data_IF_174343953900
#
_entry.id   IF_174343953900
#
_cell.length_a   1.000
_cell.length_b   1.000
_cell.length_c   1.000
_cell.angle_alpha   90.00
_cell.angle_beta   90.00
_cell.angle_gamma   90.00
#
_symmetry.space_group_name_H-M   'P 1'
#
loop_
_entity.id
_entity.type
_entity.pdbx_description
1 polymer ?
#
# COMPACT_ATOMS: atom_id res chain seq x y z
N UNK A 1 2.56 -12.13 3.49
CA UNK A 1 1.98 -11.47 4.78
C UNK A 1 0.91 -11.79 5.18
N UNK A 2 0.62 -12.57 5.86
CA UNK A 2 -0.47 -13.00 6.94
C UNK A 2 -1.50 -11.98 7.76
N UNK A 3 -2.78 -11.73 8.22
CA UNK A 3 -3.26 -11.08 8.85
C UNK A 3 -2.79 -11.23 9.81
N UNK A 4 -2.25 -12.21 10.45
CA UNK A 4 -1.60 -12.57 11.91
C UNK A 4 -0.24 -12.36 12.32
N UNK A 5 0.29 -12.13 10.73
CA UNK A 5 1.75 -10.74 10.78
C UNK A 5 1.75 -9.41 11.30
N UNK A 6 0.78 -9.11 11.03
CA UNK A 6 1.09 -7.66 11.23
C UNK A 6 0.31 -6.52 12.62
N UNK A 7 0.92 -5.83 12.79
CA UNK A 7 0.92 -5.08 13.96
C UNK A 7 0.00 -3.75 13.86
N UNK A 8 -0.93 -4.06 14.88
CA UNK A 8 -2.06 -2.93 14.81
C UNK A 8 -2.18 -2.13 16.07
N UNK A 9 -1.83 -1.29 15.79
CA UNK A 9 -2.20 0.47 17.00
C UNK A 9 -3.47 0.83 16.92
N UNK A 10 -4.00 1.19 18.14
CA UNK A 10 -5.12 1.86 18.38
C UNK A 10 -4.50 3.90 18.84
N UNK A 11 -5.21 4.36 18.13
CA UNK A 11 -5.26 5.61 18.00
C UNK A 11 -7.22 6.32 18.44
N UNK A 12 -6.94 7.92 18.62
CA UNK A 12 -7.65 8.30 18.72
C UNK A 12 -8.97 8.23 18.03
N UNK A 13 -8.40 8.55 16.82
CA UNK A 13 -9.78 8.36 15.46
C UNK A 13 -9.61 6.82 14.76
N UNK A 14 -8.97 6.05 15.31
CA UNK A 14 -9.26 4.62 14.57
C UNK A 14 -8.13 3.47 14.95
N UNK A 15 -7.95 2.74 13.81
CA UNK A 15 -6.68 1.61 14.30
C UNK A 15 -5.86 1.74 12.87
N UNK A 16 -4.36 1.51 12.64
CA UNK A 16 -3.29 1.39 12.32
C UNK A 16 -3.10 -0.09 11.95
N UNK A 17 -2.99 -0.60 10.84
CA UNK A 17 -2.42 -2.22 10.65
C UNK A 17 -1.35 -1.76 9.68
N UNK A 18 -0.31 -2.00 10.37
CA UNK A 18 1.40 -1.74 9.47
C UNK A 18 1.12 -3.44 8.89
N UNK A 19 1.33 -3.45 7.56
CA UNK A 19 1.48 -3.86 6.42
C UNK A 19 2.86 -4.78 6.57
N UNK A 20 3.89 -3.46 6.17
CA UNK A 20 4.96 -3.61 5.51
C UNK A 20 5.97 -2.51 6.23
N UNK A 21 7.33 -2.88 6.84
CA UNK A 21 7.98 -1.54 6.79
C UNK A 21 9.62 -2.68 6.46
N UNK A 22 10.64 -1.44 6.16
CA UNK A 22 11.56 -1.71 5.77
C UNK A 22 12.67 -0.46 6.30
N UNK A 23 13.75 -0.80 6.94
CA UNK A 23 13.94 -2.52 7.28
C UNK A 23 13.40 -3.33 7.91
N UNK A 24 13.12 -4.65 7.88
CA UNK A 24 12.85 -5.28 9.12
C UNK A 24 13.10 -5.49 10.05
N UNK A 25 12.23 -5.33 11.15
CA UNK A 25 12.47 -4.89 12.46
C UNK A 25 12.14 -3.34 12.77
N UNK A 26 11.96 -2.73 12.14
CA UNK A 26 12.54 -0.78 12.26
C UNK A 26 10.89 -1.09 13.20
N UNK A 27 10.72 0.28 14.27
CA UNK A 27 9.86 0.71 14.76
C UNK A 27 8.99 2.21 14.35
N UNK A 28 7.86 2.11 13.79
CA UNK A 28 7.48 3.18 13.35
C UNK A 28 7.85 4.98 14.35
N UNK A 29 7.43 4.27 15.30
CA UNK A 29 8.13 5.25 16.49
C UNK A 29 9.46 5.74 16.53
N UNK A 30 10.28 5.15 15.97
CA UNK A 30 11.61 5.79 16.11
C UNK A 30 11.66 6.53 14.98
N UNK A 31 11.17 6.70 13.74
CA UNK A 31 10.78 7.86 12.80
C UNK A 31 12.58 7.04 11.98
N UNK A 32 12.87 5.78 11.90
CA UNK A 32 14.32 6.05 11.41
C UNK A 32 14.26 4.80 10.16
N UNK A 33 12.58 4.23 9.50
CA UNK A 33 12.56 3.45 8.42
C UNK A 33 12.95 4.05 7.34
N UNK A 34 13.35 3.28 6.45
CA UNK A 34 13.19 3.88 4.74
C UNK A 34 11.90 4.31 4.09
N UNK A 35 10.97 2.84 4.38
CA UNK A 35 9.63 3.06 3.80
C UNK A 35 8.88 2.26 4.69
N UNK A 36 7.76 2.37 4.44
CA UNK A 36 6.34 1.99 5.46
C UNK A 36 5.23 1.93 5.09
N UNK A 37 4.75 0.66 4.50
CA UNK A 37 2.96 0.81 4.33
C UNK A 37 2.63 0.35 5.39
N UNK A 38 0.91 1.15 5.70
CA UNK A 38 -0.21 0.27 6.63
C UNK A 38 -1.37 0.98 6.04
N UNK A 39 -2.61 0.11 6.55
CA UNK A 39 -3.85 0.59 6.28
C UNK A 39 -4.26 1.31 7.64
N UNK A 40 -5.25 1.93 7.77
CA UNK A 40 -5.72 2.62 8.68
C UNK A 40 -7.23 2.68 8.48
N UNK A 41 -8.15 2.41 9.46
CA UNK A 41 -9.57 2.96 10.02
C UNK A 41 -9.39 4.25 10.44
N UNK A 42 -10.50 5.19 9.61
CA UNK A 42 -10.64 6.54 10.15
C UNK A 42 -12.19 6.14 10.81
N UNK A 43 -12.72 6.38 12.16
CA UNK A 43 -13.66 6.14 12.62
C UNK A 43 -14.69 7.47 13.15
N UNK A 44 -13.47 9.02 13.01
CA UNK A 44 -14.29 10.29 13.67
C UNK A 44 -14.04 10.84 12.19
N UNK A 45 -15.37 12.00 12.48
CA UNK A 45 -15.76 12.89 11.44
C UNK A 45 -14.61 13.72 10.73
N UNK A 46 -13.50 14.39 11.30
CA UNK A 46 -12.35 14.88 11.43
C UNK A 46 -11.43 14.33 12.32
N UNK A 47 -10.26 14.13 11.45
CA UNK A 47 -8.74 13.70 11.80
C UNK A 47 -7.56 14.78 11.73
N UNK A 48 -6.75 14.58 12.33
CA UNK A 48 -5.18 15.23 12.01
C UNK A 48 -4.14 14.15 11.78
N UNK A 49 -3.25 14.08 10.88
CA UNK A 49 -2.71 13.31 10.72
C UNK A 49 -1.33 13.47 11.25
N UNK A 50 -0.49 12.59 11.93
CA UNK A 50 0.62 13.02 12.48
C UNK A 50 1.68 13.40 11.13
N UNK A 51 2.74 14.63 11.56
CA UNK A 51 3.16 14.63 10.58
C UNK A 51 4.82 14.03 10.62
N UNK A 52 5.37 13.90 9.69
CA UNK A 52 6.34 12.98 9.30
C UNK A 52 7.24 13.98 8.49
N UNK A 53 8.05 14.71 8.62
CA UNK A 53 8.35 16.03 7.87
C UNK A 53 10.00 15.34 6.91
N UNK A 54 10.18 13.89 7.34
CA UNK A 54 11.31 13.30 6.55
C UNK A 54 10.73 12.28 5.56
N UNK A 55 9.61 12.29 5.17
CA UNK A 55 8.78 10.95 4.59
C UNK A 55 7.96 12.10 3.47
N UNK A 56 7.94 11.06 2.57
CA UNK A 56 6.97 11.37 1.22
C UNK A 56 6.02 10.55 1.57
N UNK A 57 4.04 10.89 1.35
CA UNK A 57 3.27 10.38 1.81
C UNK A 57 2.38 10.14 0.44
N UNK A 58 2.33 8.96 0.04
CA UNK A 58 0.92 8.12 -0.87
C UNK A 58 -0.05 8.09 0.03
N UNK A 59 -1.18 8.55 -0.51
CA UNK A 59 -2.67 7.83 0.36
C UNK A 59 -3.56 7.81 -0.54
N UNK A 60 -4.36 6.44 -0.58
CA UNK A 60 -5.71 6.12 -1.13
C UNK A 60 -6.44 5.89 -0.13
N UNK A 61 -7.73 5.96 -0.19
CA UNK A 61 -9.02 5.35 0.12
C UNK A 61 -9.38 3.78 -0.54
N UNK A 62 -9.40 3.11 0.26
CA UNK A 62 -9.84 1.56 -0.02
C UNK A 62 -11.30 1.56 0.23
N UNK A 63 -12.19 2.22 1.01
CA UNK A 63 -13.21 2.08 1.51
C UNK A 63 -14.07 3.83 1.87
N UNK A 64 -14.45 4.74 1.45
CA UNK A 64 -15.20 6.01 1.63
C UNK A 64 -14.64 6.42 1.09
N UNK A 65 -15.00 8.10 0.97
CA UNK A 65 -14.47 9.05 0.66
C UNK A 65 -14.21 10.08 1.68
N UNK A 66 -13.16 11.32 1.78
CA UNK A 66 -12.58 12.18 2.68
C UNK A 66 -12.56 13.72 1.85
N UNK A 67 -12.78 14.73 2.70
CA UNK A 67 -12.17 15.94 2.30
C UNK A 67 -10.82 15.84 2.93
N UNK A 68 -9.40 16.13 2.05
CA UNK A 68 -8.49 16.48 2.82
C UNK A 68 -7.75 17.94 2.71
N UNK A 69 -7.15 18.38 3.76
CA UNK A 69 -6.59 20.02 3.60
C UNK A 69 -4.81 19.93 4.18
N UNK A 70 -4.45 21.10 3.29
CA UNK A 70 -3.00 20.95 3.93
C UNK A 70 -2.55 22.50 4.33
N UNK A 71 -2.33 22.24 5.57
CA UNK A 71 -1.73 23.89 6.41
C UNK A 71 -2.38 25.02 5.92
N UNK A 72 -4.07 24.89 6.30
CA UNK A 72 -4.97 25.88 6.45
C UNK A 72 -5.62 25.75 5.17
N UNK A 73 -5.12 25.00 4.25
CA UNK A 73 -5.30 25.34 2.24
C UNK A 73 -6.94 25.01 2.20
N UNK A 74 -7.28 24.88 1.10
CA UNK A 74 -8.35 24.26 0.49
C UNK A 74 -8.86 22.98 0.57
N UNK A 75 -10.16 22.40 1.12
CA UNK A 75 -10.34 21.28 1.59
C UNK A 75 -10.38 20.50 -0.25
N UNK A 76 -10.10 19.72 -0.81
CA UNK A 76 -9.69 18.69 -1.62
C UNK A 76 -10.23 17.19 -1.56
N UNK A 77 -11.18 16.87 -2.16
CA UNK A 77 -11.81 15.76 -2.35
C UNK A 77 -11.29 14.84 -3.13
N UNK A 78 -10.72 14.05 -2.10
CA UNK A 78 -9.92 12.26 -2.27
C UNK A 78 -10.82 11.45 -2.00
N UNK A 79 -11.42 10.75 -3.68
CA UNK A 79 -12.68 10.11 -3.31
C UNK A 79 -11.37 8.29 -3.70
N UNK A 80 -12.60 7.43 -3.30
CA UNK A 80 -12.03 5.66 -3.39
C UNK A 80 -11.21 5.66 -4.24
N UNK A 81 -10.15 4.74 -3.98
CA UNK A 81 -9.53 4.53 -5.14
C UNK A 81 -8.52 5.18 -5.82
N UNK A 82 -8.76 6.79 -5.45
CA UNK A 82 -7.35 7.76 -5.97
C UNK A 82 -6.13 7.76 -5.51
N UNK A 83 -4.77 7.77 -5.68
CA UNK A 83 -4.25 8.11 -5.25
C UNK A 83 -3.49 9.34 -4.69
N UNK A 84 -3.03 9.57 -3.48
CA UNK A 84 -3.01 11.07 -3.92
C UNK A 84 -1.79 10.81 -2.42
N UNK A 85 -1.07 12.16 -3.57
CA UNK A 85 0.61 12.75 -3.01
C UNK A 85 0.90 14.16 -1.98
N UNK A 86 1.40 13.77 -1.17
CA UNK A 86 1.60 15.03 -0.39
C UNK A 86 3.14 15.19 0.63
N UNK A 87 3.78 16.24 0.95
CA UNK A 87 4.43 16.24 2.04
C UNK A 87 4.33 15.44 3.06
N UNK A 88 4.90 14.77 4.22
CA UNK A 88 4.59 14.43 5.40
C UNK A 88 5.18 15.60 6.54
N UNK A 89 5.77 16.63 6.45
CA UNK A 89 5.90 17.79 7.04
C UNK A 89 4.66 18.38 7.15
N UNK A 90 3.52 18.66 6.10
CA UNK A 90 2.39 18.96 5.48
C UNK A 90 1.56 19.04 7.13
N UNK A 91 1.06 20.01 8.05
CA UNK A 91 -0.31 19.93 8.79
C UNK A 91 -1.24 19.47 8.01
N UNK A 92 -1.66 18.18 7.76
CA UNK A 92 -2.99 17.78 7.24
C UNK A 92 -4.12 17.43 7.54
N UNK A 93 -4.86 17.74 7.90
CA UNK A 93 -6.64 17.46 8.29
C UNK A 93 -7.20 16.59 7.65
N UNK A 94 -8.46 15.98 8.02
CA UNK A 94 -9.35 14.92 7.08
C UNK A 94 -10.70 15.26 7.59
N UNK A 95 -11.89 15.01 6.63
CA UNK A 95 -13.14 14.65 7.41
C UNK A 95 -13.31 13.69 6.77
N UNK A 96 -14.29 12.54 7.08
CA UNK A 96 -15.21 11.83 7.10
C UNK A 96 -14.17 10.29 7.30
N UNK A 97 -15.68 9.81 7.21
CA UNK A 97 -14.84 8.55 7.92
C UNK A 97 -14.69 7.25 6.73
N UNK A 98 -13.72 6.54 6.91
CA UNK A 98 -12.79 5.61 5.66
C UNK A 98 -11.97 5.14 6.08
N UNK A 99 -11.41 3.85 5.42
CA UNK A 99 -10.62 2.91 4.99
C UNK A 99 -9.40 3.69 4.21
N UNK A 100 -7.89 3.30 4.81
CA UNK A 100 -7.08 4.26 3.93
C UNK A 100 -5.95 2.87 3.43
N UNK A 101 -5.10 3.14 2.51
CA UNK A 101 -3.88 3.06 2.44
C UNK A 101 -2.89 3.82 2.13
N UNK A 102 -1.70 3.18 3.07
CA UNK A 102 -1.06 4.53 3.01
C UNK A 102 0.89 4.57 2.80
N UNK A 103 1.64 4.58 1.93
CA UNK A 103 2.75 4.27 1.73
C UNK A 103 4.15 5.62 2.39
N UNK A 104 4.46 5.71 3.04
CA UNK A 104 5.72 6.89 3.67
C UNK A 104 6.94 6.09 3.22
N UNK A 105 7.40 7.32 2.24
CA UNK A 105 8.89 7.05 1.67
C UNK A 105 9.87 7.93 2.14
N UNK A 106 11.18 7.76 2.95
CA UNK A 106 12.19 8.09 3.50
C UNK A 106 13.08 9.17 2.15
N UNK A 107 12.47 10.70 2.56
CA UNK A 107 12.90 11.55 1.41
C UNK A 107 14.47 11.05 1.05
N UNK A 108 14.71 11.17 -0.17
CA UNK A 108 15.98 11.23 -0.79
C UNK A 108 16.60 9.92 -0.99
N UNK A 109 15.96 9.37 0.02
CA UNK A 109 16.57 7.31 -0.39
C UNK A 109 15.79 6.55 -0.82
N UNK A 110 14.12 7.10 -0.71
CA UNK A 110 13.45 5.82 -1.68
C UNK A 110 12.22 6.63 -2.44
N UNK A 111 11.66 6.47 -3.78
CA UNK A 111 10.95 7.00 -4.01
C UNK A 111 9.66 5.48 -4.86
N UNK A 112 8.47 6.28 -4.74
CA UNK A 112 7.30 4.92 -5.53
C UNK A 112 6.55 5.41 -5.90
N UNK A 113 5.12 4.57 -6.12
CA UNK A 113 3.93 5.26 -6.79
C UNK A 113 2.70 3.96 -5.57
N UNK A 114 1.73 4.20 -6.05
CA UNK A 114 0.68 3.90 -5.16
C UNK A 114 -0.43 3.57 -6.52
N UNK A 115 -0.75 2.76 -6.65
CA UNK A 115 -2.20 2.10 -7.52
C UNK A 115 -3.07 1.06 -6.94
N UNK A 116 -4.49 1.76 -7.89
CA UNK A 116 -5.54 1.11 -7.57
C UNK A 116 -5.48 -0.33 -8.48
N UNK A 117 -5.37 -1.81 -7.97
CA UNK A 117 -5.11 -2.81 -8.74
C UNK A 117 -6.59 -3.05 -8.34
N UNK A 118 -7.55 -3.44 -10.15
CA UNK A 118 -8.52 -4.23 -10.30
C UNK A 118 -8.93 -5.02 -11.43
N UNK A 119 -9.71 -6.14 -11.68
CA UNK A 119 -10.26 -6.69 -12.51
C UNK A 119 -10.34 -7.90 -12.67
N UNK A 120 -10.17 -8.70 -13.80
CA UNK A 120 -9.86 -10.08 -14.02
C UNK A 120 -8.60 -10.41 -13.76
N UNK A 121 -7.67 -11.68 -13.81
CA UNK A 121 -6.94 -12.17 -13.78
C UNK A 121 -5.58 -11.42 -14.76
N UNK A 122 -6.38 -11.16 -15.95
CA UNK A 122 -5.04 -10.55 -17.30
C UNK A 122 -5.05 -9.25 -16.74
N UNK A 123 -6.13 -8.67 -15.86
CA UNK A 123 -5.61 -6.75 -16.09
C UNK A 123 -4.71 -7.37 -14.58
N UNK A 124 -4.76 -7.67 -13.79
CA UNK A 124 -3.93 -8.07 -12.34
C UNK A 124 -2.74 -8.25 -12.76
N UNK A 125 -2.45 -9.40 -13.46
CA UNK A 125 -1.26 -9.69 -14.16
C UNK A 125 -0.20 -8.92 -14.62
N UNK A 126 -0.98 -8.19 -16.23
CA UNK A 126 -0.13 -7.14 -16.65
C UNK A 126 0.33 -5.67 -15.54
N UNK A 127 -0.73 -5.38 -14.26
CA UNK A 127 -0.69 -4.41 -13.95
C UNK A 127 0.69 -4.70 -12.67
N UNK A 128 0.53 -5.96 -12.26
CA UNK A 128 1.86 -6.43 -11.77
C UNK A 128 3.38 -6.91 -11.94
N UNK A 129 2.95 -7.43 -13.64
CA UNK A 129 4.69 -7.80 -14.58
C UNK A 129 4.98 -5.98 -14.68
N UNK A 130 4.05 -4.95 -14.82
CA UNK A 130 4.43 -3.90 -15.23
C UNK A 130 4.93 -2.87 -14.17
N UNK A 131 4.46 -3.14 -12.87
CA UNK A 131 4.88 -2.81 -11.68
C UNK A 131 6.85 -3.32 -11.35
N UNK A 132 6.40 -4.49 -11.25
CA UNK A 132 7.80 -5.32 -10.95
C UNK A 132 8.87 -4.90 -11.81
N UNK A 133 8.58 -4.79 -13.49
CA UNK A 133 9.58 -4.46 -14.35
C UNK A 133 10.09 -2.87 -13.82
N UNK A 134 9.48 -2.52 -13.33
CA UNK A 134 10.01 -0.93 -13.07
C UNK A 134 10.29 -0.50 -11.62
N UNK A 135 9.56 -1.31 -10.53
CA UNK A 135 10.32 -0.73 -9.00
C UNK A 135 10.86 -2.41 -8.31
N UNK A 136 11.59 -2.32 -7.44
CA UNK A 136 12.45 -2.98 -6.66
C UNK A 136 11.34 -3.77 -5.73
N UNK A 137 10.85 -3.13 -4.93
CA UNK A 137 9.74 -3.84 -4.31
C UNK A 137 8.26 -3.36 -4.31
N UNK A 138 7.48 -4.35 -4.96
CA UNK A 138 6.00 -4.17 -5.10
C UNK A 138 4.92 -5.00 -4.11
N UNK A 139 4.25 -4.05 -3.28
CA UNK A 139 3.00 -4.53 -2.65
C UNK A 139 2.15 -4.47 -2.55
N UNK A 140 1.13 -6.16 -3.09
CA UNK A 140 -0.48 -5.69 -3.41
C UNK A 140 -1.04 -6.11 -1.66
N UNK A 141 -1.73 -5.14 -1.06
CA UNK A 141 -3.03 -5.62 -0.89
C UNK A 141 -3.99 -5.78 -1.26
N UNK A 142 -4.48 -7.00 -0.88
CA UNK A 142 -5.95 -7.59 -1.36
C UNK A 142 -6.90 -6.61 -0.14
N UNK A 143 -8.02 -5.96 -1.29
CA UNK A 143 -9.39 -5.27 -0.51
C UNK A 143 -10.47 -6.46 -0.32
N UNK A 144 -10.38 -6.43 -1.57
CA UNK A 144 -11.90 -7.95 -1.96
C UNK A 144 -11.62 -9.03 -2.95
N UNK A 145 -11.66 -9.74 -3.31
CA UNK A 145 -11.83 -11.13 -3.51
C UNK A 145 -10.55 -12.58 -3.30
N UNK A 146 -10.21 -13.02 -3.89
CA UNK A 146 -9.23 -13.71 -3.54
C UNK A 146 -8.29 -14.34 -5.07
N UNK A 147 -7.32 -14.06 -4.91
CA UNK A 147 -6.04 -14.31 -5.89
C UNK A 147 -5.56 -15.54 -5.51
N UNK A 148 -4.54 -16.53 -6.77
CA UNK A 148 -3.57 -17.16 -6.67
C UNK A 148 -2.36 -16.68 -7.48
N UNK A 149 -1.38 -16.62 -7.47
CA UNK A 149 -0.08 -16.41 -8.16
C UNK A 149 0.93 -17.50 -8.03
N UNK A 150 0.82 -17.61 -9.24
CA UNK A 150 2.03 -19.43 -9.50
C UNK A 150 3.02 -18.92 -10.17
N UNK A 151 4.25 -19.28 -10.17
CA UNK A 151 5.28 -19.41 -10.75
C UNK A 151 6.09 -20.40 -11.06
N UNK A 152 7.06 -20.90 -11.27
CA UNK A 152 8.41 -21.55 -11.29
C UNK A 152 9.88 -20.92 -10.64
N UNK A 153 10.31 -20.97 -9.56
CA UNK A 153 11.57 -20.78 -9.07
C UNK A 153 12.83 -21.12 -10.12
N UNK A 154 13.69 -20.42 -9.93
CA UNK A 154 14.83 -20.79 -10.32
C UNK A 154 15.26 -22.37 -10.83
N UNK A 155 15.40 -22.90 -9.73
CA UNK A 155 15.38 -24.63 -9.41
C UNK A 155 14.26 -25.40 -10.12
N UNK A 156 13.14 -24.45 -11.50
CA UNK A 156 12.08 -25.38 -11.99
C UNK A 156 11.22 -25.90 -11.04
N UNK A 157 11.07 -25.36 -9.57
CA UNK A 157 10.07 -25.94 -8.52
C UNK A 157 9.13 -24.89 -8.96
N UNK A 158 7.66 -25.25 -8.34
CA UNK A 158 6.32 -24.55 -8.51
C UNK A 158 5.97 -24.14 -7.70
N UNK A 159 6.19 -22.92 -7.08
CA UNK A 159 5.90 -21.86 -6.23
C UNK A 159 4.25 -21.75 -6.98
N UNK A 160 3.15 -21.54 -6.09
CA UNK A 160 1.69 -20.95 -5.33
C UNK A 160 1.64 -20.33 -4.36
N UNK A 161 1.51 -18.89 -4.48
CA UNK A 161 0.77 -18.00 -3.52
C UNK A 161 -0.77 -17.38 -3.33
N UNK A 162 -0.88 -17.72 -2.62
CA UNK A 162 -2.64 -17.50 -2.04
C UNK A 162 -3.04 -15.97 -1.19
N UNK A 163 -3.40 -15.02 -2.13
CA UNK A 163 -4.07 -13.89 -1.29
C UNK A 163 -5.27 -13.59 -1.35
N UNK A 164 -5.73 -13.51 0.03
CA UNK A 164 -7.30 -13.26 0.41
C UNK A 164 -7.27 -11.80 0.95
N UNK A 165 -8.53 -11.44 1.03
CA UNK A 165 -8.37 -9.94 1.84
C UNK A 165 -8.44 -9.99 2.83
N UNK A 166 -7.40 -8.68 3.04
CA UNK A 166 -6.74 -8.31 4.42
C UNK A 166 -5.50 -8.63 4.53
N UNK A 167 -4.66 -9.62 3.36
CA UNK A 167 -3.27 -10.03 3.31
C UNK A 167 -2.24 -9.29 2.03
N UNK A 168 -1.35 -9.27 2.07
CA UNK A 168 -0.61 -8.41 1.30
C UNK A 168 0.42 -9.68 0.60
N UNK A 169 0.88 -9.48 -0.43
CA UNK A 169 1.94 -10.17 -1.77
C UNK A 169 2.68 -8.84 -1.73
N UNK A 170 3.70 -9.65 -1.44
CA UNK A 170 5.22 -8.53 -1.59
C UNK A 170 6.10 -9.15 -2.65
N UNK A 171 6.66 -8.39 -3.85
CA UNK A 171 7.00 -8.92 -4.74
C UNK A 171 8.64 -8.24 -4.68
N UNK A 172 9.76 -8.50 -5.16
CA UNK A 172 10.53 -8.37 -5.41
C UNK A 172 11.05 -9.05 -6.57
N UNK A 173 11.79 -7.84 -7.85
CA UNK A 173 12.32 -8.04 -9.10
C UNK A 173 11.11 -8.33 -9.75
N UNK A 174 11.30 -8.96 -11.21
CA UNK A 174 9.85 -9.21 -11.67
C UNK A 174 9.44 -10.16 -11.59
N UNK A 175 8.12 -10.34 -12.25
CA UNK A 175 7.66 -11.83 -12.15
C UNK A 175 8.24 -12.26 -12.95
N UNK A 176 8.64 -13.80 -12.90
CA UNK A 176 8.77 -15.11 -13.80
C UNK A 176 8.17 -14.89 -15.04
N UNK A 177 9.07 -15.39 -16.36
CA UNK A 177 8.50 -15.61 -17.38
C UNK A 177 6.87 -16.31 -17.55
N UNK A 178 6.87 -17.21 -16.73
CA UNK A 178 5.55 -18.41 -16.65
C UNK A 178 4.77 -18.09 -15.51
N UNK A 179 4.61 -16.69 -14.97
CA UNK A 179 4.11 -16.55 -13.57
C UNK A 179 2.42 -16.53 -14.29
N UNK A 180 1.56 -17.07 -13.38
CA UNK A 180 0.26 -16.81 -13.91
C UNK A 180 -0.20 -16.75 -12.51
N UNK A 181 -2.01 -16.10 -12.87
CA UNK A 181 -2.84 -15.69 -12.03
C UNK A 181 -3.87 -15.72 -12.21
N UNK A 182 -4.69 -16.55 -11.09
CA UNK A 182 -5.67 -16.90 -11.26
C UNK A 182 -6.68 -16.04 -10.07
N UNK A 183 -7.63 -16.08 -10.62
CA UNK A 183 -8.79 -14.91 -9.53
C UNK A 183 -9.73 -16.40 -9.18
N UNK A 184 -10.26 -16.59 -8.06
CA UNK A 184 -10.71 -17.86 -7.58
C UNK A 184 -12.51 -17.59 -7.50
N UNK A 185 -13.09 -16.67 -7.27
CA UNK A 185 -14.41 -15.83 -7.61
C UNK A 185 -14.52 -14.44 -8.09
N UNK A 186 -15.35 -14.09 -8.57
CA UNK A 186 -15.94 -12.53 -8.83
C UNK A 186 -14.76 -11.87 -9.61
N UNK A 187 -14.41 -10.31 -9.32
CA UNK A 187 -12.97 -9.93 -9.59
C UNK A 187 -12.52 -9.49 -8.31
N UNK A 188 -10.99 -8.90 -8.31
CA UNK A 188 -10.25 -8.97 -7.47
C UNK A 188 -9.95 -7.23 -7.38
N UNK A 189 -9.83 -6.86 -6.37
CA UNK A 189 -9.41 -5.16 -6.24
C UNK A 189 -9.07 -5.58 -4.93
N UNK A 190 -7.09 -4.40 -5.42
CA UNK A 190 -6.10 -4.43 -3.99
C UNK A 190 -5.39 -3.12 -4.17
N UNK A 191 -4.61 -2.89 -3.47
CA UNK A 191 -3.81 -1.48 -3.67
C UNK A 191 -2.38 -2.02 -3.72
N UNK A 192 -1.40 -1.54 -4.45
CA UNK A 192 -0.50 -1.83 -4.81
C UNK A 192 0.35 -0.47 -3.92
N UNK A 193 1.64 -0.63 -3.61
CA UNK A 193 2.43 0.11 -3.26
C UNK A 193 3.69 -0.23 -4.00
N UNK A 194 4.38 0.32 -4.90
CA UNK A 194 5.80 -0.05 -5.67
C UNK A 194 6.71 0.62 -5.04
N UNK A 195 8.19 0.45 -4.98
CA UNK A 195 8.81 1.19 -4.38
C UNK A 195 10.03 0.61 -4.99
N UNK A 196 11.34 1.88 -5.15
CA UNK A 196 12.95 1.55 -5.71
C UNK A 196 13.37 2.59 -4.94
N UNK A 197 14.74 2.21 -4.26
CA UNK A 197 15.63 2.69 -3.75
C UNK A 197 16.24 3.45 -4.70
N UNK A 198 16.57 5.30 -4.37
CA UNK A 198 16.85 6.32 -5.16
C UNK A 198 18.75 5.43 -4.97
N UNK A 199 19.36 5.76 -6.18
CA UNK A 199 20.83 5.25 -6.30
C UNK A 199 21.24 6.73 -6.34
N UNK A 200 22.30 6.68 -5.55
CA UNK A 200 23.19 7.86 -5.12
C UNK A 200 24.12 8.00 -6.57
#
# INVERSE_FOLDING_TARGET
>A
MKQEDYRTTEWSGGKTTQLAIWPEGAVYGDRNFGWRVSSATVETPESDFTPVPDYDRHLMMLKGDILIRHNGGEWKSLPEGTPYFFDGADHTESRGEAVDFNLMLRKGQFEGVMESVAGDAEHVKSALARLAAQYETVLLYCVSGEMAVSGKAEDGAAHTCELKAGETLALTGPLPEHCAVCIKEGSFRGAAAAINTIKS
#
